data_IF_440943587428
#
_entry.id   IF_440943587428
#
_cell.length_a   1.000
_cell.length_b   1.000
_cell.length_c   1.000
_cell.angle_alpha   90.00
_cell.angle_beta   90.00
_cell.angle_gamma   90.00
#
_symmetry.space_group_name_H-M   'P 1'
#
loop_
_entity.id
_entity.type
_entity.pdbx_description
1 polymer ?
#
# COMPACT_ATOMS: atom_id res chain seq x y z
N UNK A 1 36.77 0.56 -8.73
CA UNK A 1 35.52 0.97 -8.37
C UNK A 1 34.40 -0.54 -7.60
N UNK A 2 34.62 -1.80 -7.66
CA UNK A 2 33.77 -2.49 -6.61
C UNK A 2 34.22 -3.01 -5.38
N UNK A 3 35.27 -2.39 -4.50
CA UNK A 3 36.08 -3.38 -3.61
C UNK A 3 35.22 -2.41 -2.24
N UNK A 4 34.39 -1.16 -2.33
CA UNK A 4 34.08 -0.59 -1.15
C UNK A 4 32.71 -0.40 -1.19
N UNK A 5 31.97 -1.92 -1.88
CA UNK A 5 30.77 -1.67 -1.80
C UNK A 5 30.16 -3.17 -1.04
N UNK A 6 31.11 -3.74 -0.30
CA UNK A 6 30.99 -4.81 0.30
C UNK A 6 30.73 -4.69 1.91
N UNK A 7 31.70 -3.51 1.75
CA UNK A 7 32.28 -3.43 3.77
C UNK A 7 30.89 -2.60 3.75
N UNK A 8 30.81 -1.07 3.43
CA UNK A 8 29.57 -0.14 3.34
C UNK A 8 27.92 -0.99 3.69
N UNK A 9 27.98 -1.74 2.76
CA UNK A 9 26.77 -2.76 3.22
C UNK A 9 26.83 -3.57 4.14
N UNK A 10 27.71 -4.19 4.37
CA UNK A 10 27.37 -5.26 5.72
C UNK A 10 27.98 -4.45 6.83
N UNK A 11 27.98 -3.20 7.09
CA UNK A 11 27.98 -2.20 8.01
C UNK A 11 26.27 -1.52 8.03
N UNK A 12 25.98 -1.08 6.94
CA UNK A 12 24.74 -0.81 7.11
C UNK A 12 23.19 -1.95 7.43
N UNK A 13 23.47 -3.13 6.84
CA UNK A 13 22.80 -4.30 7.07
C UNK A 13 23.16 -4.55 8.75
N UNK A 14 24.16 -4.40 9.19
CA UNK A 14 24.21 -4.72 11.07
C UNK A 14 23.34 -3.32 11.72
N UNK A 15 23.70 -1.85 11.20
CA UNK A 15 22.73 -1.09 11.59
C UNK A 15 21.19 -1.38 11.69
N UNK A 16 20.76 -1.76 10.35
CA UNK A 16 19.32 -1.99 10.14
C UNK A 16 18.80 -3.27 10.85
N UNK A 17 19.74 -4.11 11.04
CA UNK A 17 19.60 -5.31 11.87
C UNK A 17 19.17 -4.81 13.67
N UNK A 18 20.06 -3.59 14.30
CA UNK A 18 20.13 -3.61 15.22
C UNK A 18 18.76 -2.53 15.85
N UNK A 19 18.44 -1.76 14.61
CA UNK A 19 17.22 -0.61 14.66
C UNK A 19 16.35 -1.58 14.85
N UNK A 20 15.97 -2.55 13.93
CA UNK A 20 14.64 -3.69 14.11
C UNK A 20 14.41 -4.08 15.24
N UNK A 21 15.48 -5.23 16.03
CA UNK A 21 15.50 -5.42 17.04
C UNK A 21 15.57 -4.54 17.85
N UNK A 22 15.59 -3.21 18.20
CA UNK A 22 15.23 -2.34 19.06
C UNK A 22 13.85 -1.67 19.12
N UNK A 23 13.26 -1.96 17.56
CA UNK A 23 11.82 -1.61 17.51
C UNK A 23 10.71 -3.03 17.91
N UNK A 24 11.39 -4.02 17.88
CA UNK A 24 11.30 -5.35 18.36
C UNK A 24 11.29 -5.04 19.60
N UNK A 25 12.39 -4.73 20.54
CA UNK A 25 12.41 -5.21 22.48
C UNK A 25 11.63 -3.96 22.78
N UNK A 26 11.40 -2.75 22.30
CA UNK A 26 11.13 -1.48 22.94
C UNK A 26 9.75 -0.99 22.35
N UNK A 27 9.47 -0.89 21.03
CA UNK A 27 8.57 -0.35 20.02
C UNK A 27 9.23 0.51 19.44
N UNK A 28 10.78 0.63 19.97
CA UNK A 28 11.09 2.47 19.52
C UNK A 28 12.26 2.23 18.37
N UNK A 29 12.80 2.69 17.18
CA UNK A 29 14.27 3.05 17.37
C UNK A 29 14.21 4.41 17.08
N UNK A 30 15.74 4.97 16.89
CA UNK A 30 15.89 6.01 16.32
C UNK A 30 16.99 6.11 15.39
N UNK A 31 17.21 6.66 14.29
CA UNK A 31 18.13 6.83 13.13
C UNK A 31 19.37 7.68 13.67
N UNK A 32 20.28 7.49 13.39
CA UNK A 32 21.68 8.49 13.40
C UNK A 32 21.06 9.71 12.80
N UNK A 33 21.51 10.94 13.55
CA UNK A 33 21.89 12.47 12.92
C UNK A 33 21.87 12.05 11.45
N UNK A 34 23.56 11.63 11.08
CA UNK A 34 23.78 11.69 9.70
C UNK A 34 22.70 10.80 8.89
N UNK A 35 22.35 9.52 9.43
CA UNK A 35 21.36 8.57 8.58
C UNK A 35 20.24 9.88 8.09
N UNK A 36 19.29 10.47 9.13
CA UNK A 36 18.45 11.35 8.84
C UNK A 36 18.66 12.24 8.21
N UNK A 37 20.09 12.50 8.12
CA UNK A 37 20.28 13.96 7.07
C UNK A 37 20.15 13.71 5.20
N UNK A 38 20.99 12.82 5.20
CA UNK A 38 21.00 11.67 4.29
C UNK A 38 19.70 11.29 3.25
N UNK A 39 18.44 10.43 4.24
CA UNK A 39 17.32 10.36 4.07
C UNK A 39 16.72 11.65 3.48
N UNK A 40 16.60 12.73 4.10
CA UNK A 40 15.86 13.89 4.60
C UNK A 40 16.20 14.55 3.11
N UNK A 41 17.38 14.87 3.14
CA UNK A 41 18.49 14.88 1.80
C UNK A 41 17.81 15.07 0.55
N UNK A 42 17.08 13.78 0.01
CA UNK A 42 16.99 13.17 -0.69
C UNK A 42 15.15 12.71 -1.05
N UNK A 43 14.64 12.36 0.11
CA UNK A 43 13.22 11.99 0.73
C UNK A 43 12.35 13.11 1.16
N UNK A 44 11.22 13.23 1.08
CA UNK A 44 10.18 14.10 2.19
C UNK A 44 8.95 12.62 2.23
N UNK A 45 9.09 12.84 3.72
CA UNK A 45 7.82 11.98 4.11
C UNK A 45 6.40 13.06 3.56
N UNK A 46 5.31 12.61 4.05
CA UNK A 46 3.85 13.22 4.40
C UNK A 46 2.68 12.27 4.84
N UNK A 47 1.39 12.91 5.25
CA UNK A 47 0.51 11.93 5.43
C UNK A 47 -0.55 12.49 5.39
N UNK A 48 -1.70 11.61 5.06
CA UNK A 48 -3.11 12.54 4.85
C UNK A 48 -3.57 11.61 5.51
N UNK A 49 -5.39 12.13 6.45
CA UNK A 49 -6.21 11.75 7.12
C UNK A 49 -7.20 11.10 6.26
N UNK A 50 -7.73 10.27 6.71
CA UNK A 50 -9.01 9.63 6.02
C UNK A 50 -10.31 10.20 5.08
N UNK A 51 -9.95 11.14 5.99
CA UNK A 51 -11.32 12.67 5.44
C UNK A 51 -10.97 13.00 4.35
N UNK A 52 -9.34 13.58 4.55
CA UNK A 52 -8.34 14.42 3.41
C UNK A 52 -8.25 12.98 2.08
N UNK A 53 -8.12 12.15 2.04
CA UNK A 53 -7.91 11.00 1.56
C UNK A 53 -9.20 10.85 0.35
N UNK A 54 -10.23 10.56 1.61
CA UNK A 54 -11.69 10.22 0.80
C UNK A 54 -12.27 11.65 -0.30
N UNK A 55 -11.64 13.18 0.24
CA UNK A 55 -12.03 13.93 -0.60
C UNK A 55 -11.22 14.21 -1.67
N UNK A 56 -9.93 13.65 -1.69
CA UNK A 56 -9.28 14.16 -2.62
C UNK A 56 -9.46 12.90 -3.82
N UNK A 57 -9.81 11.71 -3.64
CA UNK A 57 -10.79 10.64 -4.28
C UNK A 57 -12.18 10.92 -4.91
N UNK A 58 -12.66 11.68 -4.02
CA UNK A 58 -13.97 12.86 -5.15
C UNK A 58 -13.35 13.45 -5.42
N UNK A 59 -13.13 14.44 -5.30
CA UNK A 59 -12.62 15.73 -5.96
C UNK A 59 -11.96 15.19 -7.45
N UNK A 60 -10.97 14.66 -7.18
CA UNK A 60 -10.35 14.01 -8.40
C UNK A 60 -11.16 13.26 -9.61
N UNK A 61 -12.43 12.42 -9.12
CA UNK A 61 -12.92 11.71 -9.86
C UNK A 61 -14.02 12.62 -10.54
N UNK A 62 -14.39 13.66 -9.76
CA UNK A 62 -15.22 14.49 -10.50
C UNK A 62 -14.51 15.65 -11.37
N UNK A 63 -13.45 15.98 -10.91
CA UNK A 63 -12.65 16.81 -11.85
C UNK A 63 -12.09 16.17 -13.41
N UNK A 64 -11.83 14.92 -13.16
CA UNK A 64 -10.89 14.36 -13.85
C UNK A 64 -11.12 13.29 -14.35
N UNK A 65 -12.58 12.53 -13.98
CA UNK A 65 -12.87 11.12 -14.52
C UNK A 65 -11.98 10.40 -14.40
N UNK A 66 -11.01 10.23 -13.07
CA UNK A 66 -10.14 9.15 -12.49
C UNK A 66 -10.07 8.91 -11.56
N UNK A 67 -10.59 7.63 -11.19
CA UNK A 67 -10.63 6.97 -9.92
C UNK A 67 -9.82 6.38 -9.71
N UNK A 68 -9.20 7.35 -8.46
CA UNK A 68 -7.85 6.47 -7.77
C UNK A 68 -8.29 5.57 -6.69
N UNK A 69 -7.10 4.64 -6.03
CA UNK A 69 -7.28 4.00 -5.15
C UNK A 69 -6.96 4.75 -3.75
N UNK A 70 -6.88 4.15 -2.52
CA UNK A 70 -6.69 5.15 -1.38
C UNK A 70 -5.34 5.19 -0.91
N UNK A 71 -4.24 4.62 -1.68
CA UNK A 71 -2.78 4.54 -1.41
C UNK A 71 -2.26 5.88 -2.29
N UNK A 72 -2.58 5.71 -3.65
CA UNK A 72 -2.67 7.04 -4.38
C UNK A 72 -3.21 8.50 -3.99
N UNK A 73 -4.43 8.24 -3.55
CA UNK A 73 -5.06 9.51 -3.18
C UNK A 73 -4.39 10.07 -1.96
N UNK A 74 -3.96 9.57 -1.18
CA UNK A 74 -2.47 9.82 0.30
C UNK A 74 -1.73 10.42 -0.07
N UNK A 75 -0.87 9.79 -1.56
CA UNK A 75 0.13 10.63 -2.20
C UNK A 75 -0.30 12.03 -2.79
N UNK A 76 -1.54 12.02 -3.36
CA UNK A 76 -2.08 12.90 -4.05
C UNK A 76 -1.81 13.67 -3.38
N UNK A 77 -2.66 14.02 -1.94
CA UNK A 77 -2.89 14.87 -1.06
C UNK A 77 -1.39 15.18 -0.48
N UNK A 78 -0.69 14.29 -0.22
CA UNK A 78 0.58 14.85 0.60
C UNK A 78 1.12 15.93 -0.76
N UNK A 79 1.43 15.27 -2.03
CA UNK A 79 2.04 16.43 -2.88
C UNK A 79 1.55 17.89 -3.16
N UNK A 80 -0.42 17.64 -3.45
CA UNK A 80 -0.61 19.12 -3.26
C UNK A 80 -0.34 19.92 -2.17
N UNK A 81 -0.39 19.01 -0.88
CA UNK A 81 0.15 20.28 0.09
C UNK A 81 1.37 20.70 -0.07
N UNK A 82 2.33 20.09 -0.20
CA UNK A 82 3.88 20.23 -0.25
C UNK A 82 4.22 21.03 -1.91
N UNK A 83 2.88 21.20 -3.06
CA UNK A 83 3.02 22.20 -3.27
C UNK A 83 2.53 23.41 -3.26
N UNK A 84 1.72 23.44 -2.58
CA UNK A 84 0.92 24.81 -1.55
C UNK A 84 1.94 25.33 -0.91
N UNK A 85 2.39 24.61 0.03
CA UNK A 85 3.85 25.03 0.77
C UNK A 85 5.04 25.74 0.17
N UNK A 86 4.93 25.61 -1.57
CA UNK A 86 5.88 25.93 -2.30
C UNK A 86 7.67 24.94 -1.94
N UNK A 87 6.82 23.74 -1.05
CA UNK A 87 8.00 22.93 -1.49
C UNK A 87 8.24 22.02 -2.74
N UNK A 88 7.67 22.17 -3.34
CA UNK A 88 7.97 21.60 -4.95
C UNK A 88 7.70 23.00 -5.66
N UNK A 89 8.79 22.84 -6.61
CA UNK A 89 8.18 24.30 -7.41
C UNK A 89 7.33 24.52 -8.10
N UNK A 90 6.98 25.33 -8.73
CA UNK A 90 6.12 25.33 -10.01
C UNK A 90 5.84 24.88 -10.83
N UNK A 91 7.02 24.79 -11.68
CA UNK A 91 7.32 23.85 -13.05
C UNK A 91 8.10 22.47 -12.75
N UNK A 92 8.45 21.65 -11.40
CA UNK A 92 8.35 20.12 -11.57
C UNK A 92 7.47 19.64 -11.72
N UNK A 93 7.84 18.93 -13.13
CA UNK A 93 7.19 17.50 -13.48
C UNK A 93 7.10 16.50 -12.48
N UNK A 94 6.48 16.01 -12.14
CA UNK A 94 5.65 15.30 -11.09
C UNK A 94 4.81 14.09 -11.60
N UNK A 95 4.91 12.73 -11.05
CA UNK A 95 4.63 11.70 -11.00
C UNK A 95 4.12 10.99 -10.04
N UNK A 96 2.89 10.64 -9.88
CA UNK A 96 2.28 9.67 -8.77
C UNK A 96 2.20 8.32 -9.11
N UNK A 97 2.71 7.41 -8.45
CA UNK A 97 2.77 6.26 -9.21
C UNK A 97 1.79 5.88 -8.09
N UNK A 98 0.88 5.07 -9.11
CA UNK A 98 -0.04 4.09 -8.64
C UNK A 98 0.22 2.85 -8.23
N UNK A 99 0.06 2.17 -7.23
CA UNK A 99 0.47 0.61 -6.99
C UNK A 99 -0.58 -0.16 -6.67
N UNK A 100 -1.80 0.45 -6.62
CA UNK A 100 -3.15 -0.74 -6.49
C UNK A 100 -4.20 -0.01 -7.57
N UNK A 101 -4.96 -1.14 -7.63
CA UNK A 101 -5.91 -1.21 -8.21
C UNK A 101 -7.45 -0.31 -7.86
N UNK A 102 -8.28 0.62 -7.86
CA UNK A 102 -9.40 1.00 -6.82
C UNK A 102 -10.35 0.13 -6.36
N UNK A 103 -10.63 -1.18 -7.08
CA UNK A 103 -12.02 -1.90 -6.78
C UNK A 103 -11.07 -3.45 -5.91
N UNK A 104 -9.35 -3.02 -5.35
CA UNK A 104 -9.07 -3.69 -4.48
C UNK A 104 -9.53 -3.18 -3.02
N UNK A 105 -10.33 -1.74 -2.80
CA UNK A 105 -10.80 -0.96 -1.71
C UNK A 105 -12.49 -1.09 -2.02
N UNK A 106 -13.03 -1.56 -2.09
CA UNK A 106 -14.61 -1.00 -2.86
C UNK A 106 -15.29 -0.16 -1.55
N UNK A 107 -14.96 -0.70 -0.63
CA UNK A 107 -15.88 0.20 0.82
C UNK A 107 -15.27 1.62 0.90
N UNK A 108 -13.77 1.77 1.00
CA UNK A 108 -13.37 3.32 0.95
C UNK A 108 -13.88 4.02 -0.38
N UNK A 109 -13.79 3.45 -2.00
CA UNK A 109 -13.79 4.02 -2.87
C UNK A 109 -15.37 4.28 -3.32
N UNK A 110 -16.49 3.38 -2.74
CA UNK A 110 -17.62 4.01 -2.58
C UNK A 110 -18.18 4.79 -1.69
N UNK A 111 -17.44 4.78 -0.75
CA UNK A 111 -17.55 5.76 0.25
C UNK A 111 -17.12 7.49 -0.13
N UNK A 112 -15.70 7.18 -1.09
CA UNK A 112 -15.49 8.65 -1.67
C UNK A 112 -16.27 9.33 -3.35
N UNK A 113 -17.24 8.34 -3.71
CA UNK A 113 -17.92 7.99 -4.31
C UNK A 113 -19.85 8.60 -4.09
N UNK A 114 -19.55 9.09 -2.81
CA UNK A 114 -21.32 8.91 -1.83
C UNK A 114 -22.17 7.99 -2.38
N UNK A 115 -21.47 6.74 -2.21
CA UNK A 115 -22.40 5.36 -2.07
C UNK A 115 -22.29 4.54 -0.88
N UNK A 116 -23.17 4.32 -0.59
CA UNK A 116 -23.44 3.32 0.77
C UNK A 116 -23.06 2.08 0.47
N UNK A 117 -21.34 1.33 1.09
CA UNK A 117 -21.02 0.06 0.88
C UNK A 117 -22.05 -1.05 1.24
N UNK A 118 -22.37 -1.92 0.47
CA UNK A 118 -22.69 -3.32 0.87
C UNK A 118 -22.16 -4.17 1.84
N UNK A 119 -22.55 -4.99 2.52
CA UNK A 119 -22.42 -5.97 3.07
C UNK A 119 -21.54 -7.42 2.27
N UNK A 120 -22.27 -7.78 1.05
CA UNK A 120 -21.24 -7.83 -0.28
C UNK A 120 -20.14 -7.09 -0.77
N UNK A 121 -18.85 -7.11 -0.88
CA UNK A 121 -17.74 -6.43 -1.34
C UNK A 121 -18.05 -6.84 -2.93
N UNK A 122 -18.49 -7.81 -3.79
CA UNK A 122 -19.21 -8.16 -5.03
C UNK A 122 -20.32 -7.00 -5.15
N UNK A 123 -21.25 -7.18 -4.48
CA UNK A 123 -22.18 -5.94 -4.69
C UNK A 123 -21.55 -4.27 -4.76
N UNK A 124 -20.88 -3.94 -3.51
CA UNK A 124 -20.02 -2.93 -3.57
C UNK A 124 -19.32 -2.24 -5.27
N UNK A 125 -18.89 -3.91 -5.99
CA UNK A 125 -17.72 -3.37 -6.75
C UNK A 125 -18.79 -3.35 -7.92
N UNK A 126 -20.18 -3.92 -7.79
CA UNK A 126 -20.82 -3.56 -9.14
C UNK A 126 -21.76 -2.44 -9.12
N UNK A 127 -21.69 -1.59 -8.14
CA UNK A 127 -22.58 -0.18 -7.90
C UNK A 127 -21.12 0.58 -8.17
N UNK A 128 -19.81 0.64 -7.92
CA UNK A 128 -18.88 1.23 -8.35
C UNK A 128 -19.18 1.15 -10.09
N UNK A 129 -19.12 0.19 -10.53
CA UNK A 129 -18.72 -0.29 -11.64
C UNK A 129 -19.71 0.32 -12.37
N UNK A 130 -21.16 0.63 -12.16
CA UNK A 130 -22.49 1.21 -13.03
C UNK A 130 -22.38 2.63 -12.82
N UNK A 131 -22.08 2.95 -11.27
CA UNK A 131 -21.45 4.37 -11.20
C UNK A 131 -20.79 5.19 -11.81
N UNK A 132 -19.97 4.75 -12.42
CA UNK A 132 -17.93 5.23 -12.81
C UNK A 132 -17.87 4.63 -14.36
N UNK A 133 -18.84 3.67 -14.80
CA UNK A 133 -18.79 2.93 -15.94
C UNK A 133 -17.11 2.47 -15.92
N UNK A 134 -16.63 2.20 -15.18
CA UNK A 134 -15.28 1.43 -15.57
C UNK A 134 -15.72 -0.38 -14.75
N UNK A 135 -14.57 -0.68 -16.08
CA UNK A 135 -14.98 -2.29 -16.08
C UNK A 135 -14.64 -2.94 -14.58
N UNK A 136 -15.00 -3.56 -13.97
CA UNK A 136 -14.45 -4.85 -12.88
C UNK A 136 -13.62 -5.49 -13.55
N UNK A 137 -12.13 -5.37 -12.73
CA UNK A 137 -11.14 -6.47 -13.66
C UNK A 137 -11.85 -7.80 -13.38
N UNK A 138 -11.06 -8.61 -14.62
CA UNK A 138 -12.16 -9.70 -14.47
C UNK A 138 -11.38 -11.12 -13.44
N UNK A 139 -9.82 -10.94 -13.39
CA UNK A 139 -9.41 -11.92 -12.35
C UNK A 139 -9.65 -11.63 -10.42
N UNK A 140 -10.30 -10.08 -10.87
CA UNK A 140 -11.29 -9.78 -9.30
C UNK A 140 -12.43 -10.26 -9.54
N UNK A 141 -13.37 -10.33 -10.10
CA UNK A 141 -14.77 -10.53 -10.36
C UNK A 141 -14.90 -12.22 -10.19
N UNK A 142 -13.84 -12.84 -11.64
CA UNK A 142 -13.51 -14.18 -10.92
C UNK A 142 -13.58 -14.72 -9.61
N UNK A 143 -12.99 -13.65 -8.62
CA UNK A 143 -12.65 -14.50 -7.28
C UNK A 143 -13.82 -14.77 -6.33
N UNK A 144 -14.89 -14.16 -7.23
CA UNK A 144 -16.44 -14.59 -6.29
C UNK A 144 -17.04 -15.45 -6.47
N UNK A 145 -16.73 -16.11 -7.15
CA UNK A 145 -17.12 -18.03 -7.58
C UNK A 145 -15.99 -18.50 -7.72
N UNK A 146 -15.28 -18.11 -7.15
CA UNK A 146 -13.68 -19.46 -6.97
C UNK A 146 -14.07 -20.29 -5.62
N UNK A 147 -13.61 -21.53 -5.17
CA UNK A 147 -13.38 -22.03 -4.43
C UNK A 147 -12.28 -21.66 -3.40
N UNK A 148 -12.77 -21.21 -2.28
CA UNK A 148 -11.30 -21.21 -1.00
C UNK A 148 -10.53 -22.31 -1.35
N UNK A 149 -9.34 -22.20 -1.82
CA UNK A 149 -8.49 -23.68 -1.54
C UNK A 149 -7.74 -24.14 -0.11
N UNK A 150 -7.61 -22.62 0.60
CA UNK A 150 -7.26 -22.86 2.03
C UNK A 150 -7.76 -22.48 2.72
N UNK A 151 -8.61 -22.81 3.80
CA UNK A 151 -9.35 -22.97 4.87
C UNK A 151 -9.16 -23.40 5.74
N UNK A 152 -8.11 -23.91 6.12
CA UNK A 152 -6.74 -23.68 7.58
C UNK A 152 -6.80 -22.61 7.97
N UNK A 153 -7.39 -22.12 9.47
CA UNK A 153 -6.58 -21.50 10.19
C UNK A 153 -5.74 -22.42 11.26
N UNK A 154 -4.65 -21.83 11.55
CA UNK A 154 -3.64 -21.73 12.61
C UNK A 154 -3.02 -20.86 13.39
N UNK A 155 -3.04 -21.33 14.37
CA UNK A 155 -2.24 -20.22 15.73
C UNK A 155 -0.74 -19.21 14.91
N UNK A 156 -0.80 -18.54 14.94
CA UNK A 156 0.76 -17.72 14.92
C UNK A 156 1.90 -18.84 15.58
N UNK A 157 2.01 -19.32 16.45
CA UNK A 157 3.01 -20.45 16.78
C UNK A 157 3.07 -21.77 15.79
N UNK A 158 1.65 -22.25 15.63
CA UNK A 158 1.59 -22.95 14.70
C UNK A 158 2.29 -22.96 12.98
N UNK A 159 2.50 -22.05 12.53
CA UNK A 159 2.22 -21.62 11.08
C UNK A 159 3.53 -22.18 10.75
N UNK A 160 4.71 -22.33 10.88
CA UNK A 160 6.21 -23.00 10.88
C UNK A 160 5.90 -24.88 10.64
N UNK A 161 5.28 -25.63 11.52
CA UNK A 161 4.48 -26.78 11.39
C UNK A 161 3.71 -26.68 10.46
N UNK A 162 2.36 -25.96 9.86
CA UNK A 162 1.75 -26.09 9.01
C UNK A 162 2.35 -25.81 7.29
N UNK A 163 3.31 -24.76 7.26
CA UNK A 163 3.92 -24.91 6.37
C UNK A 163 4.84 -25.95 6.03
N UNK A 164 5.53 -26.45 6.80
CA UNK A 164 6.09 -27.66 6.56
C UNK A 164 5.72 -29.08 6.24
N UNK A 165 4.46 -29.41 7.08
CA UNK A 165 3.31 -30.09 6.22
C UNK A 165 2.81 -29.95 5.12
N UNK A 166 2.54 -28.53 4.41
CA UNK A 166 2.24 -28.42 3.42
C UNK A 166 2.95 -29.01 2.13
N UNK A 167 4.39 -28.74 2.57
CA UNK A 167 5.48 -28.99 1.98
C UNK A 167 5.66 -30.34 1.82
N UNK A 168 5.70 -31.11 2.61
CA UNK A 168 5.51 -32.82 2.74
C UNK A 168 4.61 -33.46 1.80
N UNK A 169 3.43 -32.78 1.89
CA UNK A 169 1.90 -33.26 1.07
C UNK A 169 2.33 -32.88 -0.27
N UNK A 170 3.18 -31.81 -0.58
CA UNK A 170 3.79 -31.42 -2.04
C UNK A 170 4.91 -32.55 -2.51
N UNK A 171 6.25 -32.96 -1.96
CA UNK A 171 6.39 -33.64 -1.79
C UNK A 171 6.49 -35.03 -2.36
N UNK A 172 5.37 -35.85 -1.51
CA UNK A 172 4.07 -37.07 -1.59
C UNK A 172 4.44 -37.26 -2.50
N UNK A 173 3.60 -36.26 -3.57
CA UNK A 173 2.95 -36.63 -4.69
C UNK A 173 3.37 -36.45 -5.96
N UNK A 174 4.66 -36.46 -5.64
CA UNK A 174 5.85 -36.19 -7.07
C UNK A 174 6.39 -37.64 -7.08
#
# INVERSE_FOLDING_TARGET
RSVSRGLGDVYKRQTVASDMQALKDTGIYSLSKEAMEKVTGEMKGGWASPKAMEEAMANVYEKYDYLMDPHTAVAYVVYDEMKRKGEIPRHTHTVIVSTAHPYKFPGVVAKSLGLTPKDDPYDTLRMIAEKTGIAIPRQLGELENREKRFTEVVDRTEMAEAIEGYVDEICEKD
#
